data_IF_269040023903
#
_entry.id   IF_269040023903
#
_cell.length_a   1.000
_cell.length_b   1.000
_cell.length_c   1.000
_cell.angle_alpha   90.00
_cell.angle_beta   90.00
_cell.angle_gamma   90.00
#
_symmetry.space_group_name_H-M   'P 1'
#
loop_
_entity.id
_entity.type
_entity.pdbx_description
1 polymer ?
#
# COMPACT_ATOMS: atom_id res chain seq x y z
N UNK A 1 21.82 20.31 -2.28
CA UNK A 1 20.80 19.43 -2.37
C UNK A 1 21.07 18.25 -2.90
N UNK A 2 19.92 17.19 -2.51
CA UNK A 2 20.30 15.95 -2.33
C UNK A 2 18.71 14.94 -2.45
N UNK A 3 18.49 14.04 -3.28
CA UNK A 3 17.11 13.19 -2.78
C UNK A 3 17.72 11.82 -1.92
N UNK A 4 16.57 11.27 -0.86
CA UNK A 4 17.01 10.21 -0.40
C UNK A 4 15.69 9.76 -0.55
N UNK A 5 15.88 8.35 -0.36
CA UNK A 5 14.91 7.22 -0.29
C UNK A 5 14.99 6.26 0.99
N UNK A 6 14.20 6.35 1.55
CA UNK A 6 14.34 5.81 3.28
C UNK A 6 13.72 5.12 3.90
N UNK A 7 13.55 4.30 4.59
CA UNK A 7 12.36 3.38 5.12
C UNK A 7 11.76 4.49 6.42
N UNK A 8 10.12 4.03 6.91
CA UNK A 8 10.04 4.51 7.90
C UNK A 8 10.65 5.12 9.22
N UNK A 9 10.50 5.73 9.68
CA UNK A 9 11.36 6.04 11.17
C UNK A 9 12.77 7.03 10.44
N UNK A 10 13.20 7.22 9.68
CA UNK A 10 14.28 7.65 9.21
C UNK A 10 13.76 9.40 9.46
N UNK A 11 14.28 9.96 10.28
CA UNK A 11 14.21 11.89 10.30
C UNK A 11 15.34 12.61 9.45
N UNK A 12 15.01 12.73 8.43
CA UNK A 12 15.83 13.56 7.57
C UNK A 12 16.67 14.42 8.03
N UNK A 13 16.19 15.45 9.22
CA UNK A 13 16.59 16.49 10.21
C UNK A 13 17.61 16.15 10.78
N UNK A 14 18.18 14.60 11.24
CA UNK A 14 18.79 14.14 12.24
C UNK A 14 19.66 13.19 10.70
N UNK A 15 19.52 13.33 9.69
CA UNK A 15 20.43 12.38 8.61
C UNK A 15 21.39 13.78 8.27
N UNK A 16 20.50 15.45 8.21
CA UNK A 16 21.17 16.11 7.67
C UNK A 16 22.02 16.69 8.72
N UNK A 17 21.99 16.72 10.10
CA UNK A 17 23.04 17.02 11.01
C UNK A 17 23.74 16.13 11.13
N UNK A 18 23.94 14.60 11.39
CA UNK A 18 24.94 13.80 10.74
C UNK A 18 25.92 13.51 10.01
N UNK A 19 25.12 13.76 8.72
CA UNK A 19 26.10 14.81 7.74
C UNK A 19 26.66 15.58 7.41
N UNK A 20 26.44 17.00 8.39
CA UNK A 20 27.71 18.23 8.73
C UNK A 20 28.67 17.58 10.13
N UNK A 21 28.01 16.89 10.83
CA UNK A 21 29.16 16.38 11.66
C UNK A 21 30.59 15.20 11.02
N UNK A 22 30.01 14.38 9.98
CA UNK A 22 30.84 13.82 9.56
C UNK A 22 31.95 14.49 8.37
N UNK A 23 31.18 15.95 7.86
CA UNK A 23 32.18 16.82 6.98
C UNK A 23 32.93 17.64 8.08
N UNK A 24 33.07 17.53 9.47
CA UNK A 24 33.16 18.38 10.26
C UNK A 24 33.03 19.59 9.75
N UNK A 25 31.61 19.98 9.81
CA UNK A 25 30.76 21.43 9.45
C UNK A 25 29.60 21.60 10.20
N UNK A 26 29.06 22.14 10.25
CA UNK A 26 27.42 22.52 11.00
C UNK A 26 26.28 22.02 9.68
N UNK A 27 25.27 21.36 9.90
CA UNK A 27 24.61 21.25 8.66
C UNK A 27 23.07 21.13 9.10
N UNK A 28 22.31 21.31 8.77
CA UNK A 28 20.97 21.61 8.66
C UNK A 28 19.66 21.28 8.04
N UNK A 29 18.79 20.96 7.45
CA UNK A 29 17.51 20.64 7.30
C UNK A 29 16.97 22.36 6.57
N UNK A 30 17.08 22.97 5.45
CA UNK A 30 16.40 24.15 5.20
C UNK A 30 15.00 23.87 4.56
N UNK A 31 14.82 22.64 4.05
CA UNK A 31 13.83 22.67 3.48
C UNK A 31 13.78 21.28 3.09
N UNK A 32 12.29 20.78 2.94
CA UNK A 32 11.97 19.69 2.83
C UNK A 32 11.00 18.81 1.70
N UNK A 33 10.95 18.68 0.65
CA UNK A 33 9.92 18.10 0.07
C UNK A 33 9.65 16.45 -0.22
N UNK A 34 8.46 15.45 0.26
CA UNK A 34 8.16 14.51 -0.08
C UNK A 34 7.84 14.42 -0.98
N UNK A 35 8.65 13.59 -1.97
CA UNK A 35 8.24 13.24 -3.36
C UNK A 35 7.05 12.07 -4.09
N UNK A 36 7.27 10.68 -2.59
CA UNK A 36 6.16 9.94 -3.15
C UNK A 36 6.46 9.30 -1.45
N UNK A 37 5.27 8.44 -1.41
CA UNK A 37 5.45 7.60 -0.16
C UNK A 37 4.72 6.32 -0.65
N UNK A 38 5.30 5.22 -1.14
CA UNK A 38 5.04 3.55 -1.94
C UNK A 38 4.19 3.96 -3.11
N UNK A 39 2.98 3.96 -3.31
CA UNK A 39 2.66 3.79 -4.58
C UNK A 39 2.25 5.38 -5.31
N UNK A 40 2.31 6.38 -4.15
CA UNK A 40 1.68 7.29 -4.09
C UNK A 40 2.69 8.29 -4.36
N UNK A 41 2.46 9.29 -5.43
CA UNK A 41 3.87 10.55 -5.73
C UNK A 41 3.29 11.80 -6.01
N UNK A 42 3.96 12.46 -6.12
CA UNK A 42 3.78 14.55 -6.01
C UNK A 42 2.74 14.30 -7.05
N UNK A 43 3.00 13.86 -8.29
CA UNK A 43 2.25 14.27 -9.70
C UNK A 43 0.51 14.00 -9.70
N UNK A 44 0.14 13.18 -8.81
CA UNK A 44 -0.86 12.93 -8.52
C UNK A 44 -1.25 13.58 -7.31
N UNK A 45 -0.81 14.40 -6.66
CA UNK A 45 -1.17 15.62 -5.42
C UNK A 45 -1.75 16.65 -6.14
N UNK A 46 -2.91 17.08 -5.09
CA UNK A 46 -3.72 18.11 -5.39
C UNK A 46 -3.60 18.99 -4.52
N UNK A 47 -3.37 19.91 -5.05
CA UNK A 47 -3.66 21.45 -3.41
C UNK A 47 -4.99 21.74 -3.32
N UNK A 48 -4.86 22.28 -1.75
CA UNK A 48 -6.37 22.41 -0.95
C UNK A 48 -7.39 22.77 -2.08
N UNK A 49 -6.88 24.68 -2.72
CA UNK A 49 -7.69 25.01 -3.73
C UNK A 49 -8.38 24.19 -4.92
N UNK A 50 -7.53 23.10 -5.10
CA UNK A 50 -8.16 22.19 -6.52
C UNK A 50 -8.86 21.20 -5.60
N UNK A 51 -9.17 21.06 -4.17
CA UNK A 51 -9.97 19.55 -4.39
C UNK A 51 -11.15 20.70 -3.15
N UNK A 52 -10.90 21.75 -3.24
CA UNK A 52 -11.84 22.75 -2.73
C UNK A 52 -12.97 22.72 -4.28
N UNK A 53 -12.26 23.20 -5.18
CA UNK A 53 -13.11 23.52 -6.30
C UNK A 53 -13.66 21.91 -6.90
N UNK A 54 -12.93 21.22 -6.68
CA UNK A 54 -13.67 19.58 -7.36
C UNK A 54 -14.61 19.45 -6.26
N UNK A 55 -14.31 19.54 -5.39
CA UNK A 55 -16.04 19.33 -4.26
C UNK A 55 -16.96 20.21 -4.73
N UNK A 56 -16.89 21.92 -4.74
CA UNK A 56 -17.83 22.53 -5.04
C UNK A 56 -18.51 22.07 -6.26
N UNK A 57 -17.75 21.22 -7.47
CA UNK A 57 -17.82 20.77 -9.06
C UNK A 57 -18.95 19.54 -8.46
N UNK A 58 -18.90 18.75 -7.13
CA UNK A 58 -19.61 17.37 -7.11
C UNK A 58 -18.73 16.43 -7.61
N UNK A 59 -17.32 16.37 -7.77
CA UNK A 59 -16.15 15.57 -8.18
C UNK A 59 -15.47 14.70 -7.01
N UNK A 60 -14.97 13.48 -7.18
CA UNK A 60 -14.70 12.73 -6.28
C UNK A 60 -13.67 13.16 -5.45
N UNK A 61 -13.38 13.79 -4.18
CA UNK A 61 -12.46 14.03 -3.75
C UNK A 61 -11.45 13.56 -2.73
N UNK A 62 -12.18 12.04 -2.85
CA UNK A 62 -11.34 10.79 -1.92
C UNK A 62 -11.01 9.78 -3.21
N UNK A 63 -9.65 9.36 -3.23
CA UNK A 63 -9.27 8.24 -3.48
C UNK A 63 -10.25 6.71 -3.24
N UNK A 64 -10.38 5.57 -4.18
CA UNK A 64 -11.00 4.58 -3.27
C UNK A 64 -9.75 3.96 -2.37
N UNK A 65 -9.98 3.42 -1.23
CA UNK A 65 -9.20 2.64 0.09
C UNK A 65 -8.69 2.11 -0.77
N UNK A 66 -8.83 0.91 -1.86
CA UNK A 66 -7.55 -0.09 -2.36
C UNK A 66 -6.51 0.65 -3.79
N UNK A 67 -6.98 2.17 -3.72
CA UNK A 67 -5.78 2.89 -4.44
C UNK A 67 -4.07 2.41 -3.73
N UNK A 68 -4.05 2.50 -2.15
CA UNK A 68 -3.18 2.87 -1.83
C UNK A 68 -2.64 1.28 -1.23
N UNK A 69 -3.44 0.35 -1.80
CA UNK A 69 -3.11 -1.21 -1.74
C UNK A 69 -3.46 -1.76 -2.85
N UNK A 70 -3.04 -0.99 -4.14
CA UNK A 70 -2.74 -1.51 -5.49
C UNK A 70 -1.30 -3.08 -5.94
N UNK A 71 -0.48 -2.53 -5.03
CA UNK A 71 0.76 -3.68 -5.10
C UNK A 71 0.61 -5.01 -4.49
N UNK A 72 -0.85 -4.84 -4.05
CA UNK A 72 -1.19 -6.59 -3.53
C UNK A 72 -2.48 -7.59 -4.23
N UNK A 73 -2.23 -8.16 -4.86
CA UNK A 73 -3.33 -8.98 -5.98
C UNK A 73 -4.24 -9.17 -5.42
N UNK A 74 -5.37 -8.54 -6.84
CA UNK A 74 -7.02 -8.84 -6.14
C UNK A 74 -7.21 -10.22 -6.45
N UNK A 75 -8.63 -10.59 -5.48
CA UNK A 75 -9.19 -11.98 -5.56
C UNK A 75 -10.71 -11.59 -5.70
N UNK A 76 -11.24 -12.16 -6.37
CA UNK A 76 -12.81 -11.68 -6.49
C UNK A 76 -13.04 -12.80 -6.21
N UNK A 77 -14.08 -12.60 -4.78
CA UNK A 77 -14.86 -13.91 -4.05
C UNK A 77 -16.09 -14.11 -5.17
N UNK A 78 -16.58 -15.39 -4.94
CA UNK A 78 -18.12 -15.81 -4.66
C UNK A 78 -18.73 -15.38 -3.58
N UNK A 79 -20.25 -14.95 -3.84
CA UNK A 79 -20.95 -14.39 -2.65
C UNK A 79 -21.09 -14.80 -1.17
N UNK A 80 -21.40 -16.14 -1.48
CA UNK A 80 -21.13 -17.31 -0.32
C UNK A 80 -19.52 -16.88 0.43
N UNK A 81 -18.87 -17.04 -0.35
CA UNK A 81 -17.28 -17.12 0.57
C UNK A 81 -17.05 -15.19 0.64
N UNK A 82 -17.48 -14.16 -0.06
CA UNK A 82 -17.71 -12.85 0.74
C UNK A 82 -18.40 -12.45 1.89
N UNK A 83 -19.71 -13.00 1.87
CA UNK A 83 -20.18 -13.33 3.73
C UNK A 83 -19.24 -13.54 4.52
N UNK A 84 -19.10 -14.73 4.16
CA UNK A 84 -17.78 -15.86 5.50
C UNK A 84 -16.82 -14.76 5.54
N UNK A 85 -16.02 -14.12 4.44
CA UNK A 85 -15.13 -13.15 4.72
C UNK A 85 -15.68 -11.80 6.17
N UNK A 86 -16.78 -11.10 5.13
CA UNK A 86 -17.20 -10.07 6.32
C UNK A 86 -17.57 -10.22 7.64
N UNK A 87 -17.37 -11.72 8.00
CA UNK A 87 -17.39 -11.88 9.61
C UNK A 87 -15.98 -12.48 9.43
N UNK A 88 -14.59 -12.48 9.20
CA UNK A 88 -13.48 -12.62 9.30
C UNK A 88 -13.13 -14.10 9.33
N UNK A 89 -14.48 -14.88 8.68
CA UNK A 89 -13.72 -16.18 8.52
C UNK A 89 -12.87 -16.63 7.73
N UNK A 90 -12.15 -17.65 7.68
CA UNK A 90 -11.18 -17.76 6.67
C UNK A 90 -11.80 -18.71 5.43
N UNK A 91 -11.37 -18.11 4.27
CA UNK A 91 -12.46 -18.77 2.70
C UNK A 91 -11.19 -19.99 1.90
N UNK A 92 -11.62 -20.90 1.25
CA UNK A 92 -10.52 -21.47 0.72
C UNK A 92 -10.03 -20.70 -0.55
N UNK A 93 -8.43 -20.76 -1.37
CA UNK A 93 -8.13 -20.00 -2.39
C UNK A 93 -8.12 -20.30 -3.71
N UNK A 94 -9.22 -21.56 -3.63
CA UNK A 94 -9.65 -22.02 -5.13
C UNK A 94 -10.71 -21.07 -5.39
N UNK A 95 -10.83 -19.54 -5.29
CA UNK A 95 -11.23 -18.68 -5.70
C UNK A 95 -10.07 -17.74 -6.67
N UNK A 96 -10.34 -17.82 -7.91
CA UNK A 96 -9.73 -17.31 -9.19
C UNK A 96 -9.21 -16.02 -8.49
N UNK A 97 -7.70 -16.02 -8.65
CA UNK A 97 -7.12 -14.71 -8.61
C UNK A 97 -7.25 -14.32 -10.19
N UNK A 98 -7.96 -13.44 -10.38
CA UNK A 98 -8.26 -12.33 -11.31
C UNK A 98 -6.84 -11.28 -11.94
N UNK A 99 -6.44 -12.36 -12.19
CA UNK A 99 -4.82 -11.71 -13.10
C UNK A 99 -5.41 -10.54 -13.59
N UNK A 100 -5.52 -9.01 -12.90
CA UNK A 100 -5.93 -8.40 -13.39
C UNK A 100 -5.23 -7.22 -12.75
N UNK A 101 -3.92 -7.27 -12.43
CA UNK A 101 -2.81 -6.23 -11.73
C UNK A 101 -1.53 -6.27 -13.03
N UNK A 102 -1.09 -4.97 -13.55
CA UNK A 102 0.29 -4.59 -13.86
C UNK A 102 0.60 -5.71 -13.14
N UNK A 103 1.25 -6.65 -13.88
CA UNK A 103 2.62 -8.04 -13.61
C UNK A 103 3.82 -7.26 -12.60
N UNK A 104 4.12 -8.15 -11.78
CA UNK A 104 5.45 -8.39 -11.04
C UNK A 104 6.35 -7.40 -12.30
N UNK A 105 5.99 -6.18 -12.93
CA UNK A 105 7.45 -5.71 -13.68
C UNK A 105 7.59 -4.27 -13.06
N UNK A 106 8.62 -5.00 -12.66
CA UNK A 106 9.83 -3.68 -12.00
C UNK A 106 9.64 -3.49 -10.38
N UNK A 107 10.29 -4.24 -9.69
CA UNK A 107 10.80 -4.13 -8.42
C UNK A 107 11.69 -2.68 -8.12
N UNK A 108 11.60 -1.59 -7.70
CA UNK A 108 12.36 -0.30 -7.57
C UNK A 108 13.47 -1.18 -6.54
N UNK A 109 14.47 -0.71 -7.27
CA UNK A 109 15.61 -1.12 -6.61
C UNK A 109 16.09 -0.21 -5.07
N UNK A 110 16.38 -1.27 -4.80
CA UNK A 110 16.81 -1.16 -2.66
C UNK A 110 15.90 -2.40 -1.93
N UNK A 111 16.93 -3.30 -2.12
CA UNK A 111 16.43 -4.38 -0.84
C UNK A 111 16.52 -3.84 0.51
N UNK A 112 15.28 -3.59 1.23
CA UNK A 112 15.13 -2.79 2.72
C UNK A 112 15.95 -4.00 3.64
N UNK A 113 17.26 -4.37 4.03
CA UNK A 113 17.53 -5.26 4.58
C UNK A 113 17.00 -5.86 6.09
N UNK A 114 16.00 -4.95 6.32
CA UNK A 114 15.35 -4.89 7.66
C UNK A 114 13.58 -5.31 7.42
N UNK A 115 13.21 -6.02 5.94
CA UNK A 115 11.94 -6.48 6.19
C UNK A 115 12.15 -8.47 5.37
N UNK A 116 13.37 -8.76 6.05
CA UNK A 116 13.67 -9.87 5.34
C UNK A 116 12.54 -11.64 6.42
N UNK A 117 11.82 -11.14 7.22
CA UNK A 117 10.72 -11.96 8.04
C UNK A 117 9.19 -12.08 7.88
N UNK A 118 8.78 -11.30 6.86
CA UNK A 118 7.36 -11.34 6.61
C UNK A 118 7.08 -10.53 5.14
N UNK A 119 7.51 -10.95 4.02
CA UNK A 119 6.64 -11.35 3.01
C UNK A 119 5.51 -11.90 3.23
N UNK A 120 4.72 -11.56 4.04
CA UNK A 120 3.28 -11.96 4.09
C UNK A 120 2.67 -11.51 3.03
N UNK A 121 2.29 -12.38 1.91
CA UNK A 121 1.27 -12.38 0.74
C UNK A 121 0.10 -11.97 0.61
N UNK A 122 -0.24 -10.41 1.62
CA UNK A 122 -1.15 -10.09 1.72
C UNK A 122 -2.11 -10.06 0.24
N UNK A 123 -3.57 -10.57 0.00
CA UNK A 123 -3.99 -10.06 -0.95
C UNK A 123 -5.51 -9.38 -1.03
N UNK A 124 -5.90 -8.93 -1.13
CA UNK A 124 -7.46 -8.19 -1.27
C UNK A 124 -8.32 -8.44 -2.16
N UNK A 125 -9.15 -8.30 -0.89
CA UNK A 125 -10.30 -9.73 -1.25
C UNK A 125 -11.99 -8.91 -1.28
N UNK A 126 -12.55 -8.86 -2.86
CA UNK A 126 -13.67 -8.37 -3.39
C UNK A 126 -14.60 -9.30 -3.33
N UNK A 127 -16.02 -8.52 -2.99
CA UNK A 127 -17.28 -8.91 -3.12
C UNK A 127 -17.89 -9.04 -5.14
N UNK A 128 -18.55 -9.72 -5.17
CA UNK A 128 -19.00 -9.48 -6.84
C UNK A 128 -19.60 -8.53 -7.28
N UNK A 129 -19.89 -7.15 -6.02
CA UNK A 129 -20.12 -5.96 -6.95
C UNK A 129 -19.05 -5.54 -6.71
N UNK A 130 -17.55 -5.19 -6.36
CA UNK A 130 -16.17 -5.40 -6.53
C UNK A 130 -16.04 -4.11 -5.37
N UNK A 131 -16.58 -4.40 -4.57
CA UNK A 131 -16.03 -3.72 -3.19
C UNK A 131 -15.45 -4.44 -2.41
N UNK A 132 -14.19 -3.80 -1.98
CA UNK A 132 -13.29 -4.55 -0.96
C UNK A 132 -13.81 -4.98 0.40
N UNK A 133 -13.57 -6.11 0.66
CA UNK A 133 -13.78 -6.72 2.20
C UNK A 133 -13.19 -6.58 2.93
N UNK A 134 -11.87 -6.62 2.71
CA UNK A 134 -10.47 -8.11 3.56
C UNK A 134 -9.37 -7.96 3.02
N UNK A 135 -8.37 -7.14 3.86
CA UNK A 135 -6.73 -7.83 3.56
C UNK A 135 -6.60 -9.41 4.30
N UNK A 136 -5.93 -10.22 3.43
CA UNK A 136 -6.21 -11.26 3.46
C UNK A 136 -4.56 -12.25 3.65
N UNK A 137 -4.58 -13.55 4.24
CA UNK A 137 -2.85 -13.87 3.87
C UNK A 137 -3.20 -15.07 3.68
N UNK A 138 -2.33 -15.83 3.04
CA UNK A 138 -2.15 -17.12 2.66
C UNK A 138 -2.25 -17.99 3.90
N UNK A 139 -3.13 -19.29 4.45
CA UNK A 139 -2.93 -19.73 5.33
C UNK A 139 -3.10 -21.49 4.76
N UNK A 140 -2.12 -22.08 5.57
CA UNK A 140 -1.90 -24.00 4.77
C UNK A 140 -1.33 -23.43 4.15
N UNK A 141 -0.71 -25.24 3.12
CA UNK A 141 -0.15 -25.05 2.17
C UNK A 141 -0.43 -26.54 1.05
N UNK A 142 0.43 -26.33 0.05
CA UNK A 142 -0.42 -26.84 -0.79
C UNK A 142 -2.04 -26.74 -1.34
N UNK A 143 -2.75 -27.79 -1.63
CA UNK A 143 -3.94 -27.56 -2.51
C UNK A 143 -4.98 -26.77 -1.11
N UNK A 144 -4.58 -27.16 0.07
CA UNK A 144 -5.39 -26.35 1.50
C UNK A 144 -4.96 -24.73 1.74
N UNK A 145 -4.58 -24.40 0.91
CA UNK A 145 -4.23 -23.02 1.32
C UNK A 145 -5.47 -22.12 1.13
N UNK A 146 -5.90 -21.50 2.26
CA UNK A 146 -7.18 -20.58 2.72
C UNK A 146 -6.53 -19.11 2.65
N UNK A 147 -7.06 -18.44 2.51
CA UNK A 147 -7.56 -16.36 2.56
C UNK A 147 -8.15 -16.90 4.00
N UNK A 148 -7.27 -15.97 4.51
CA UNK A 148 -7.40 -15.93 5.94
C UNK A 148 -7.72 -14.31 6.17
N UNK A 149 -8.72 -13.97 6.37
CA UNK A 149 -8.51 -12.48 6.35
C UNK A 149 -8.19 -11.63 8.43
N UNK A 150 -7.19 -10.42 8.05
CA UNK A 150 -6.72 -10.03 9.08
C UNK A 150 -7.26 -8.84 9.89
N UNK A 151 -7.64 -7.84 8.34
CA UNK A 151 -8.32 -6.41 8.13
C UNK A 151 -9.38 -6.66 7.72
N UNK A 152 -10.70 -6.10 7.74
CA UNK A 152 -11.84 -6.59 7.11
C UNK A 152 -12.08 -5.35 7.43
N UNK A 153 -12.68 -4.45 6.04
CA UNK A 153 -13.74 -3.68 5.75
C UNK A 153 -14.88 -3.29 5.86
N UNK A 154 -15.50 -2.51 6.61
CA UNK A 154 -17.10 -2.76 6.67
C UNK A 154 -17.64 -0.94 5.98
#
# INVERSE_FOLDING_TARGET
>A
TFDVTCSKGTYVRTLCADMGEALGCAAFMSFLLRTRVGELDLGTARTLEELEADAAAGGPVLLPMDAALSRWPRVDLPAEAAARVAYGQPVAAASRAAAGGPGPERAPSAPDEGETRSRRRWVRLYDPAGNLLALAEPEGRGADVRWRPRIVFS
#
